data_IF_622892751736
#
_entry.id   IF_622892751736
#
_cell.length_a   1.000
_cell.length_b   1.000
_cell.length_c   1.000
_cell.angle_alpha   90.00
_cell.angle_beta   90.00
_cell.angle_gamma   90.00
#
_symmetry.space_group_name_H-M   'P 1'
#
loop_
_entity.id
_entity.type
_entity.pdbx_description
1 polymer ?
#
# COMPACT_ATOMS: atom_id res chain seq x y z
N UNK A 1 19.68 30.16 11.07
CA UNK A 1 18.43 29.54 10.96
C UNK A 1 17.80 31.04 10.99
N UNK A 2 17.15 31.16 10.10
CA UNK A 2 16.54 32.45 9.94
C UNK A 2 15.19 31.62 10.40
N UNK A 3 14.04 32.13 11.09
CA UNK A 3 13.06 31.77 11.71
C UNK A 3 11.86 31.27 10.24
N UNK A 4 12.12 31.86 8.73
CA UNK A 4 11.23 31.27 7.99
C UNK A 4 11.77 30.33 7.23
N UNK A 5 13.25 29.70 8.09
CA UNK A 5 13.49 28.16 7.15
C UNK A 5 13.80 27.47 8.05
N UNK A 6 13.01 26.63 8.67
CA UNK A 6 12.66 25.78 9.91
C UNK A 6 13.44 24.34 9.58
N UNK A 7 13.81 24.50 8.31
CA UNK A 7 14.58 22.80 8.03
C UNK A 7 15.63 23.27 6.99
N UNK A 8 15.99 24.79 6.84
CA UNK A 8 16.78 24.66 6.08
C UNK A 8 16.55 24.99 4.62
N UNK A 9 17.03 25.46 3.43
CA UNK A 9 17.06 25.71 2.18
C UNK A 9 17.59 24.62 1.77
N UNK A 10 17.76 23.71 0.54
CA UNK A 10 18.35 23.53 -0.22
C UNK A 10 19.55 23.96 -1.22
N UNK A 11 20.26 23.71 -1.65
CA UNK A 11 21.24 24.47 -2.51
C UNK A 11 20.86 25.20 -3.86
N UNK A 12 19.77 25.31 -3.90
CA UNK A 12 19.52 26.30 -4.98
C UNK A 12 18.19 27.04 -4.08
N UNK A 13 18.20 27.27 -2.97
CA UNK A 13 17.31 28.27 -2.04
C UNK A 13 16.08 27.93 -1.21
N UNK A 14 15.49 26.69 -1.82
CA UNK A 14 14.64 26.26 -2.15
C UNK A 14 13.95 25.42 -0.55
N UNK A 15 13.30 26.56 0.53
CA UNK A 15 13.09 25.86 1.45
C UNK A 15 12.43 24.32 1.72
N UNK A 16 12.81 23.76 2.59
CA UNK A 16 12.69 22.07 2.60
C UNK A 16 11.29 21.86 3.06
N UNK A 17 11.10 22.65 4.10
CA UNK A 17 10.47 22.72 5.49
C UNK A 17 8.59 22.34 4.49
N UNK A 18 8.35 23.53 3.84
CA UNK A 18 7.06 23.03 2.92
C UNK A 18 7.37 22.33 1.33
N UNK A 19 8.10 21.85 1.38
CA UNK A 19 8.48 20.74 0.46
C UNK A 19 7.85 19.39 1.27
N UNK A 20 8.27 19.08 2.34
CA UNK A 20 8.34 18.06 3.30
C UNK A 20 6.79 18.43 3.68
N UNK A 21 6.02 19.17 3.95
CA UNK A 21 4.77 19.02 4.14
C UNK A 21 4.09 18.99 3.06
N UNK A 22 3.94 19.50 1.93
CA UNK A 22 3.67 18.97 0.12
C UNK A 22 3.47 17.46 0.36
N UNK A 23 4.75 17.08 0.06
CA UNK A 23 5.07 15.60 -0.13
C UNK A 23 4.42 15.07 0.92
N UNK A 24 4.40 14.79 2.25
CA UNK A 24 3.71 14.31 3.36
C UNK A 24 2.01 13.56 3.41
N UNK A 25 1.46 14.98 2.71
CA UNK A 25 0.21 14.83 2.35
C UNK A 25 -0.01 13.73 1.26
N UNK A 26 0.48 13.29 0.47
CA UNK A 26 0.33 12.36 -0.83
C UNK A 26 1.11 11.29 0.09
N UNK A 27 2.03 10.98 0.54
CA UNK A 27 2.53 9.84 1.62
C UNK A 27 1.51 9.27 2.19
N UNK A 28 0.46 10.68 3.18
CA UNK A 28 -0.37 10.30 4.00
C UNK A 28 -1.79 9.76 3.47
N UNK A 29 -2.11 10.25 2.27
CA UNK A 29 -3.13 9.57 1.57
C UNK A 29 -2.43 8.18 1.12
N UNK A 30 -1.37 8.04 0.59
CA UNK A 30 -1.53 6.46 -0.15
C UNK A 30 -1.48 5.78 1.11
N UNK A 31 -0.69 5.85 1.78
CA UNK A 31 -0.66 5.06 3.23
C UNK A 31 -2.40 4.73 4.10
N UNK A 32 -3.07 5.79 4.46
CA UNK A 32 -4.48 5.80 4.77
C UNK A 32 -5.13 4.89 3.79
N UNK A 33 -5.21 5.17 2.34
CA UNK A 33 -6.15 4.61 1.45
C UNK A 33 -5.83 3.30 1.11
N UNK A 34 -4.45 2.60 1.23
CA UNK A 34 -4.00 1.83 0.93
C UNK A 34 -4.11 0.63 1.75
N UNK A 35 -4.05 0.85 3.22
CA UNK A 35 -4.25 0.43 4.52
C UNK A 35 -5.94 0.22 4.79
N UNK A 36 -6.87 0.99 4.55
CA UNK A 36 -8.17 0.90 4.74
C UNK A 36 -8.28 -0.02 3.50
N UNK A 37 -7.48 -0.07 2.32
CA UNK A 37 -8.67 -0.92 1.04
C UNK A 37 -7.66 -2.02 1.33
N UNK A 38 -6.71 -2.54 2.03
CA UNK A 38 -5.57 -3.64 2.48
C UNK A 38 -7.03 -4.65 3.00
N UNK A 39 -6.91 -3.96 4.60
CA UNK A 39 -7.75 -4.09 5.80
C UNK A 39 -9.16 -4.81 5.72
N UNK A 40 -9.90 -4.31 4.30
CA UNK A 40 -10.89 -4.79 4.19
C UNK A 40 -11.05 -6.32 3.31
N UNK A 41 -9.88 -6.29 2.31
CA UNK A 41 -9.23 -7.79 1.96
C UNK A 41 -9.11 -9.01 2.69
N UNK A 42 -8.33 -8.39 3.93
CA UNK A 42 -7.73 -9.20 4.57
C UNK A 42 -8.36 -9.66 6.03
N UNK A 43 -9.59 -8.76 6.33
CA UNK A 43 -10.45 -9.38 6.98
C UNK A 43 -11.65 -10.12 6.73
N UNK A 44 -11.76 -9.97 5.53
CA UNK A 44 -12.70 -10.66 4.58
C UNK A 44 -12.18 -11.59 4.59
N UNK A 45 -10.99 -12.10 3.93
CA UNK A 45 -10.28 -13.18 3.37
C UNK A 45 -10.23 -13.85 4.72
N UNK A 46 -10.06 -13.53 5.72
CA UNK A 46 -9.31 -14.56 7.20
C UNK A 46 -10.68 -14.43 8.15
N UNK A 47 -11.61 -13.74 8.01
CA UNK A 47 -12.61 -14.15 8.57
C UNK A 47 -13.53 -15.52 7.80
N UNK A 48 -14.00 -15.41 6.36
CA UNK A 48 -14.04 -16.38 6.00
C UNK A 48 -13.36 -17.54 6.00
N UNK A 49 -12.28 -17.79 5.81
CA UNK A 49 -11.35 -18.92 6.04
C UNK A 49 -11.41 -19.37 7.50
N UNK A 50 -11.48 -18.35 8.25
CA UNK A 50 -11.45 -18.95 9.76
C UNK A 50 -13.02 -19.73 9.96
N UNK A 51 -13.91 -18.98 9.25
CA UNK A 51 -15.44 -19.66 9.64
C UNK A 51 -15.88 -20.64 9.03
N UNK A 52 -15.51 -20.88 7.65
CA UNK A 52 -15.83 -21.87 6.89
C UNK A 52 -14.64 -23.33 7.05
N UNK A 53 -13.58 -23.14 7.35
CA UNK A 53 -13.09 -24.19 7.86
C UNK A 53 -12.66 -25.28 6.15
N UNK A 54 -11.86 -26.05 6.71
CA UNK A 54 -11.30 -27.35 5.96
C UNK A 54 -10.90 -26.37 4.17
N UNK A 55 -12.20 -26.92 3.19
CA UNK A 55 -11.58 -26.82 1.96
C UNK A 55 -11.50 -25.38 1.80
N UNK A 56 -12.02 -24.73 1.96
CA UNK A 56 -12.68 -22.93 1.77
C UNK A 56 -10.77 -22.05 2.28
N UNK A 57 -10.94 -22.73 3.57
CA UNK A 57 -9.42 -22.63 4.55
C UNK A 57 -8.30 -22.39 3.35
N UNK A 58 -8.33 -24.00 2.98
CA UNK A 58 -7.14 -24.45 2.21
C UNK A 58 -7.11 -23.11 1.21
N UNK A 59 -7.77 -22.83 0.39
CA UNK A 59 -8.01 -22.68 -0.90
C UNK A 59 -7.77 -20.89 -0.87
N UNK A 60 -8.24 -20.31 -0.08
CA UNK A 60 -7.62 -19.05 0.12
C UNK A 60 -6.66 -18.63 0.51
N UNK A 61 -6.14 -19.36 2.22
CA UNK A 61 -4.13 -19.60 2.21
C UNK A 61 -3.58 -20.03 1.17
N UNK A 62 -3.74 -20.87 -0.06
CA UNK A 62 -3.22 -20.89 -1.25
C UNK A 62 -2.90 -19.58 -2.17
N UNK A 63 -4.13 -19.28 -2.14
CA UNK A 63 -4.44 -17.80 -3.28
C UNK A 63 -3.25 -16.97 -2.42
N UNK A 64 -3.87 -16.84 -0.81
CA UNK A 64 -2.77 -15.69 -0.03
C UNK A 64 -0.94 -16.09 -0.36
N UNK A 65 -0.52 -17.20 0.02
CA UNK A 65 0.72 -17.69 -0.09
C UNK A 65 1.02 -17.21 -1.45
N UNK A 66 0.29 -17.63 -2.51
CA UNK A 66 0.86 -17.63 -3.68
C UNK A 66 1.11 -15.96 -4.28
N UNK A 67 0.28 -15.23 -3.55
CA UNK A 67 0.51 -13.39 -3.69
C UNK A 67 1.75 -13.07 -2.91
N UNK A 68 1.71 -13.41 -1.86
CA UNK A 68 2.96 -13.29 -0.90
C UNK A 68 4.09 -13.27 -1.43
N UNK A 69 4.34 -14.43 -2.79
CA UNK A 69 5.66 -14.78 -3.30
C UNK A 69 6.04 -13.77 -4.65
N UNK A 70 4.96 -12.78 -4.72
CA UNK A 70 5.12 -12.08 -5.58
C UNK A 70 6.12 -10.53 -5.45
N UNK A 71 7.32 -10.24 -5.53
CA UNK A 71 8.53 -9.53 -5.36
C UNK A 71 7.63 -7.64 -5.58
N UNK A 72 6.91 -7.33 -4.61
CA UNK A 72 6.61 -6.43 -4.50
C UNK A 72 6.84 -5.12 -4.78
N UNK A 73 8.48 -4.92 -4.93
CA UNK A 73 8.87 -3.82 -5.07
C UNK A 73 9.48 -3.89 -6.47
N UNK A 74 9.58 -4.87 -7.15
CA UNK A 74 9.65 -5.17 -8.78
C UNK A 74 7.99 -4.61 -9.62
N UNK A 75 6.95 -5.80 -8.84
CA UNK A 75 6.09 -4.92 -9.26
C UNK A 75 5.65 -3.94 -9.29
N UNK A 76 5.59 -2.94 -8.15
CA UNK A 76 5.38 -1.96 -8.37
C UNK A 76 6.20 -0.90 -9.24
N UNK A 77 7.57 -1.01 -8.98
CA UNK A 77 8.00 -0.33 -10.21
C UNK A 77 7.75 -0.40 -11.71
N UNK A 78 7.58 -1.82 -11.79
CA UNK A 78 7.54 -2.03 -13.53
C UNK A 78 5.96 -1.61 -13.95
N UNK A 79 4.82 -1.74 -13.13
CA UNK A 79 3.67 -1.43 -13.06
C UNK A 79 3.52 -0.43 -13.34
N UNK A 80 4.08 0.77 -12.47
CA UNK A 80 4.53 2.60 -12.62
C UNK A 80 4.96 2.73 -13.69
N UNK A 81 6.22 2.20 -13.88
CA UNK A 81 6.68 2.56 -15.46
C UNK A 81 6.11 1.97 -16.56
N UNK A 82 5.14 1.38 -16.58
CA UNK A 82 4.58 0.74 -17.86
C UNK A 82 3.13 1.87 -17.56
N UNK A 83 2.35 1.74 -16.19
CA UNK A 83 1.12 2.71 -16.65
C UNK A 83 1.07 4.00 -16.02
N UNK A 84 2.39 4.40 -15.16
CA UNK A 84 1.82 5.67 -14.50
C UNK A 84 1.68 6.88 -15.61
N UNK A 85 2.35 7.12 -16.47
CA UNK A 85 2.10 8.85 -17.38
C UNK A 85 0.97 7.85 -18.01
N UNK A 86 0.57 7.32 -18.23
CA UNK A 86 -1.14 6.42 -19.18
C UNK A 86 -1.73 6.95 -18.73
N UNK A 87 -1.98 7.48 -17.21
CA UNK A 87 -2.91 7.75 -16.27
C UNK A 87 -3.11 9.36 -16.42
N UNK A 88 -3.93 9.90 -17.06
CA UNK A 88 -4.50 11.43 -17.16
C UNK A 88 -4.61 12.08 -15.81
N UNK A 89 -4.00 11.50 -14.61
CA UNK A 89 -4.13 12.02 -13.46
C UNK A 89 -2.87 12.67 -12.78
N UNK A 90 -2.32 13.83 -12.74
CA UNK A 90 -1.19 14.16 -11.91
C UNK A 90 -0.79 13.30 -10.50
N UNK A 91 -1.56 12.23 -9.86
CA UNK A 91 -1.97 11.32 -8.76
C UNK A 91 -1.08 10.10 -9.65
N UNK A 92 -1.74 9.58 -10.91
CA UNK A 92 -1.57 8.25 -11.97
C UNK A 92 -0.72 7.48 -11.00
N UNK A 93 0.77 7.96 -10.63
CA UNK A 93 2.00 6.94 -10.03
C UNK A 93 1.32 6.32 -8.13
N UNK A 94 0.76 7.59 -7.61
CA UNK A 94 0.26 7.45 -6.21
C UNK A 94 -0.85 6.33 -6.16
N UNK A 95 -1.71 6.59 -7.58
CA UNK A 95 -2.99 5.23 -7.72
C UNK A 95 -2.30 4.50 -8.10
N UNK A 96 -1.17 3.65 -8.88
CA UNK A 96 -1.19 2.55 -8.92
C UNK A 96 -0.20 1.78 -7.76
N UNK A 97 0.43 2.64 -6.87
CA UNK A 97 1.20 2.21 -5.68
C UNK A 97 0.10 1.55 -4.63
N UNK A 98 -1.04 2.79 -4.19
CA UNK A 98 -2.24 2.37 -3.84
C UNK A 98 -3.01 1.13 -4.53
N UNK A 99 -3.08 0.67 -5.43
CA UNK A 99 -3.29 -0.29 -6.21
C UNK A 99 -2.54 -2.03 -5.81
N UNK A 100 -1.48 -1.75 -6.06
CA UNK A 100 0.02 -2.67 -5.99
C UNK A 100 -0.23 -2.79 -4.35
N UNK A 101 -0.24 -1.89 -3.52
CA UNK A 101 -0.24 -2.38 -2.30
C UNK A 101 -1.51 -3.47 -1.45
N UNK A 102 -3.09 -2.69 -2.31
CA UNK A 102 -4.33 -3.37 -1.93
C UNK A 102 -3.97 -4.73 -2.38
N UNK A 103 -3.24 -5.47 -3.58
CA UNK A 103 -3.22 -6.61 -4.37
C UNK A 103 -2.13 -7.31 -4.14
N UNK A 104 -0.98 -6.64 -3.35
CA UNK A 104 -0.03 -7.46 -2.52
C UNK A 104 0.85 -7.50 -1.39
N UNK A 105 -0.34 -6.73 -0.79
CA UNK A 105 0.11 -6.85 0.68
C UNK A 105 -1.14 -7.74 2.07
N UNK A 106 -1.93 -8.02 1.36
CA UNK A 106 -3.04 -8.85 2.54
C UNK A 106 -2.92 -9.78 2.90
N UNK A 107 -1.83 -10.18 2.72
CA UNK A 107 -1.32 -11.99 3.14
C UNK A 107 -0.97 -11.44 4.51
N UNK A 108 -0.37 -10.72 5.25
CA UNK A 108 -0.06 -10.67 6.46
C UNK A 108 -0.95 -10.90 7.55
N UNK A 109 -2.28 -9.66 7.66
CA UNK A 109 -2.80 -9.65 8.76
C UNK A 109 -4.34 -10.37 8.23
N UNK A 110 -4.36 -11.28 6.56
CA UNK A 110 -5.70 -12.24 6.87
C UNK A 110 -5.17 -12.97 7.55
N UNK A 111 -3.89 -13.67 7.73
CA UNK A 111 -3.54 -15.12 8.51
C UNK A 111 -3.77 -14.98 10.00
N UNK A 112 -3.35 -13.30 10.35
CA UNK A 112 -3.35 -13.13 12.16
C UNK A 112 -5.26 -13.44 12.32
N UNK A 113 -6.33 -12.51 11.33
CA UNK A 113 -7.52 -12.57 10.92
C UNK A 113 -8.21 -14.36 11.64
N UNK A 114 -7.37 -14.64 10.22
CA UNK A 114 -7.94 -16.47 10.64
C UNK A 114 -7.58 -17.36 12.12
N UNK A 115 -6.19 -16.74 12.32
CA UNK A 115 -5.79 -17.26 13.72
C UNK A 115 -6.80 -16.73 14.86
N UNK A 116 -7.76 -15.84 14.96
CA UNK A 116 -8.45 -15.20 16.06
C UNK A 116 -9.70 -15.48 15.51
N UNK A 117 -10.63 -16.26 14.51
CA UNK A 117 -11.37 -16.84 14.43
C UNK A 117 -11.46 -18.17 14.05
N UNK A 118 -10.17 -19.07 14.51
CA UNK A 118 -9.97 -20.66 14.53
C UNK A 118 -10.05 -20.56 15.89
#
# INVERSE_FOLDING_TARGET
>A
MSVENLLDTDAGGRDNFSRLLYAGRISLAIGFTSTIGMLLIDISIGVISGYFGEIIDTLLMRVTEFVMLFPFLIFAIVLNAALGDKIKNPYGSAIILVFVIIILSWGGIARLVRGKVL
#
